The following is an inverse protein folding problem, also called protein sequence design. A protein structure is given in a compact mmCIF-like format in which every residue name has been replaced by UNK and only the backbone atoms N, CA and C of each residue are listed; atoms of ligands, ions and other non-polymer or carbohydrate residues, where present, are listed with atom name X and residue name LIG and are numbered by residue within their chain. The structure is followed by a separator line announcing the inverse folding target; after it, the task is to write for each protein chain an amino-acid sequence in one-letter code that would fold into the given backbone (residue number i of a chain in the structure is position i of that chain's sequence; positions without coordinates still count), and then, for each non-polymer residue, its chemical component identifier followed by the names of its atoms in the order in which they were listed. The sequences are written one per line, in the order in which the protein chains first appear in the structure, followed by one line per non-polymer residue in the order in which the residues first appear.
data_IF_417086298065
#
_entry.id   IF_417086298065
#
_cell.length_a   1.000
_cell.length_b   1.000
_cell.length_c   1.000
_cell.angle_alpha   90.00
_cell.angle_beta   90.00
_cell.angle_gamma   90.00
#
_symmetry.space_group_name_H-M   'P 1'
#
loop_
_entity.id
_entity.type
_entity.pdbx_description
1 polymer ?
#
# COMPACT_ATOMS: atom_id res chain seq x y z
N UNK A 1 22.00 -33.71 -26.13
CA UNK A 1 21.56 -32.69 -26.13
C UNK A 1 21.82 -31.10 -24.81
N UNK A 2 22.75 -29.90 -25.09
CA UNK A 2 23.31 -29.83 -26.50
C UNK A 2 22.26 -28.95 -27.56
N UNK A 3 22.30 -28.04 -27.67
CA UNK A 3 23.34 -27.15 -27.89
C UNK A 3 22.97 -25.09 -27.20
N UNK A 4 23.69 -24.67 -26.53
CA UNK A 4 24.38 -23.65 -27.36
C UNK A 4 23.99 -22.52 -27.91
N UNK A 5 24.23 -21.07 -27.69
CA UNK A 5 25.58 -20.37 -27.04
C UNK A 5 25.36 -19.20 -26.05
N UNK A 6 26.20 -18.24 -25.62
CA UNK A 6 27.39 -18.50 -25.60
C UNK A 6 28.46 -17.24 -27.07
N UNK A 7 28.71 -16.20 -26.49
CA UNK A 7 29.80 -15.28 -27.87
C UNK A 7 29.58 -13.91 -26.69
N UNK A 8 30.82 -13.56 -26.37
CA UNK A 8 31.92 -12.29 -26.64
C UNK A 8 31.52 -10.61 -26.20
N UNK A 9 32.15 -9.56 -25.98
CA UNK A 9 33.46 -9.34 -25.29
C UNK A 9 34.12 -7.81 -25.04
N UNK A 10 34.64 -7.53 -24.17
CA UNK A 10 35.26 -6.74 -23.75
C UNK A 10 35.22 -5.37 -24.92
N UNK A 11 35.33 -4.20 -24.41
CA UNK A 11 36.80 -3.30 -24.60
C UNK A 11 37.05 -2.30 -23.58
N UNK A 12 38.24 -1.79 -23.88
CA UNK A 12 38.94 -1.22 -22.58
C UNK A 12 39.48 0.62 -23.12
N UNK A 13 39.53 1.04 -22.16
CA UNK A 13 40.39 2.46 -22.32
C UNK A 13 39.91 3.70 -21.94
N UNK A 14 40.67 4.87 -21.20
CA UNK A 14 41.21 5.28 -20.35
C UNK A 14 41.15 6.72 -20.66
N UNK A 15 41.11 7.40 -19.16
CA UNK A 15 42.38 8.55 -18.70
C UNK A 15 41.36 9.72 -19.52
N UNK A 16 41.40 11.23 -18.32
CA UNK A 16 40.67 12.12 -18.84
C UNK A 16 40.59 13.72 -18.07
N UNK A 17 41.52 13.92 -17.05
CA UNK A 17 41.08 15.45 -16.14
C UNK A 17 40.09 16.81 -16.23
N UNK A 18 39.75 17.31 -15.16
CA UNK A 18 39.20 18.63 -15.04
C UNK A 18 40.70 19.45 -15.84
N UNK A 19 40.22 20.84 -15.68
CA UNK A 19 39.62 22.04 -14.85
C UNK A 19 38.73 23.03 -15.33
N UNK A 20 37.98 23.70 -14.34
CA UNK A 20 37.84 25.04 -14.34
C UNK A 20 38.73 26.10 -15.09
N UNK A 21 38.66 27.28 -15.20
CA UNK A 21 38.70 28.48 -14.17
C UNK A 21 37.64 29.64 -14.38
N UNK A 22 37.62 30.58 -12.95
CA UNK A 22 37.31 31.92 -12.65
C UNK A 22 36.22 32.78 -13.38
N UNK A 23 35.47 33.45 -13.06
CA UNK A 23 35.47 34.36 -12.16
C UNK A 23 34.86 35.26 -11.83
N UNK A 24 34.87 36.31 -10.58
CA UNK A 24 34.87 38.26 -10.74
C UNK A 24 33.50 37.83 -10.15
N UNK A 25 33.06 38.67 -9.20
CA UNK A 25 32.61 39.60 -8.78
C UNK A 25 31.43 40.97 -8.76
N UNK A 26 30.67 41.34 -8.34
CA UNK A 26 30.51 41.45 -7.14
C UNK A 26 29.71 43.29 -7.15
N UNK A 27 28.92 43.80 -6.92
CA UNK A 27 28.92 44.52 -5.47
C UNK A 27 27.46 45.46 -5.29
N UNK A 28 27.06 45.98 -3.99
CA UNK A 28 25.83 46.52 -3.64
C UNK A 28 25.00 45.59 -2.87
N UNK A 29 23.94 46.15 -1.79
CA UNK A 29 23.91 46.54 -0.99
C UNK A 29 23.04 48.46 -1.24
N UNK A 30 22.20 48.60 -0.92
CA UNK A 30 21.55 48.92 0.65
C UNK A 30 19.57 50.18 0.38
N UNK A 31 19.21 49.68 1.17
CA UNK A 31 18.24 49.01 2.11
C UNK A 31 17.03 49.51 2.62
N UNK A 32 16.14 49.05 3.07
CA UNK A 32 14.33 49.73 3.99
C UNK A 32 13.57 49.51 3.24
N UNK A 33 12.71 49.87 3.68
CA UNK A 33 12.13 49.70 5.09
C UNK A 33 10.47 49.47 5.21
N UNK A 34 10.13 49.33 6.69
CA UNK A 34 8.30 48.89 6.89
C UNK A 34 7.66 49.67 6.35
N UNK A 35 6.31 48.89 6.72
CA UNK A 35 4.89 49.00 6.16
C UNK A 35 3.73 48.42 6.76
N UNK A 36 2.92 48.90 7.51
CA UNK A 36 1.56 47.65 8.06
C UNK A 36 0.60 48.39 7.40
N UNK A 37 -0.53 47.51 7.08
CA UNK A 37 -1.82 47.86 7.16
C UNK A 37 -2.86 46.74 6.97
N UNK A 38 -4.41 46.75 8.10
CA UNK A 38 -5.17 45.54 7.75
C UNK A 38 -5.89 46.05 7.08
N UNK A 39 -7.03 45.15 6.47
CA UNK A 39 -8.57 44.98 5.51
C UNK A 39 -8.84 43.42 5.52
N UNK A 40 -9.86 42.93 6.52
CA UNK A 40 -10.74 42.40 6.13
C UNK A 40 -12.25 43.16 5.38
N UNK A 41 -12.81 42.55 4.64
CA UNK A 41 -14.44 41.94 4.82
C UNK A 41 -15.10 40.39 5.06
N UNK A 42 -15.88 40.36 5.37
CA UNK A 42 -16.35 39.17 5.72
C UNK A 42 -17.31 38.30 4.48
N UNK A 43 -17.05 36.92 4.87
CA UNK A 43 -18.27 36.05 4.43
C UNK A 43 -19.09 36.08 3.44
N UNK A 44 -19.04 34.90 2.52
CA UNK A 44 -20.60 34.45 1.64
C UNK A 44 -20.50 33.15 2.04
N UNK A 45 -21.52 32.11 2.13
CA UNK A 45 -21.68 30.92 2.65
C UNK A 45 -22.14 30.10 1.42
N UNK A 46 -21.46 28.97 0.59
CA UNK A 46 -22.05 28.43 -0.37
C UNK A 46 -21.69 26.73 0.27
N UNK A 47 -22.64 25.97 0.51
CA UNK A 47 -22.94 24.78 1.17
C UNK A 47 -22.42 23.34 0.18
N UNK A 48 -20.94 23.18 -0.44
CA UNK A 48 -20.67 22.50 -1.48
C UNK A 48 -20.75 21.11 -0.70
N UNK A 49 -22.05 20.04 -1.61
CA UNK A 49 -21.70 18.58 -1.27
C UNK A 49 -21.14 18.10 -1.91
N UNK A 50 -19.59 17.21 -1.25
CA UNK A 50 -18.65 16.77 -1.87
C UNK A 50 -18.25 15.95 -0.70
N UNK A 51 -17.96 14.35 -0.96
CA UNK A 51 -18.00 13.17 -1.73
C UNK A 51 -17.81 11.67 -1.58
N UNK A 52 -18.94 11.36 -1.81
CA UNK A 52 -19.20 9.80 -1.06
C UNK A 52 -18.28 9.23 -2.10
N UNK A 53 -17.80 9.07 -3.51
CA UNK A 53 -17.86 8.31 -4.04
C UNK A 53 -16.19 7.34 -3.99
N UNK A 54 -15.60 7.77 -3.62
CA UNK A 54 -13.83 7.38 -3.17
C UNK A 54 -14.06 6.10 -3.23
N UNK A 55 -14.72 5.01 -2.39
CA UNK A 55 -14.80 3.83 -2.06
C UNK A 55 -15.88 2.98 -2.94
N UNK A 56 -16.12 3.19 -4.48
CA UNK A 56 -17.22 2.75 -5.22
C UNK A 56 -16.87 0.82 -5.27
N UNK A 57 -17.95 0.38 -4.90
CA UNK A 57 -18.32 -0.63 -5.07
C UNK A 57 -18.91 -0.88 -6.32
N UNK A 58 -18.40 -2.52 -6.98
CA UNK A 58 -19.09 -3.08 -7.85
C UNK A 58 -20.17 -3.67 -8.44
N UNK A 59 -21.14 -2.93 -9.47
CA UNK A 59 -22.32 -3.56 -9.55
C UNK A 59 -22.66 -5.35 -9.96
N UNK A 60 -23.05 -5.80 -9.43
CA UNK A 60 -23.90 -7.10 -9.56
C UNK A 60 -24.56 -7.82 -10.64
N UNK A 61 -23.64 -8.00 -11.94
CA UNK A 61 -24.51 -8.35 -13.19
C UNK A 61 -25.03 -10.21 -13.40
N UNK A 62 -26.01 -10.08 -13.31
CA UNK A 62 -27.43 -11.32 -12.54
C UNK A 62 -26.61 -11.98 -14.04
N UNK A 63 -26.22 -13.60 -13.95
CA UNK A 63 -26.06 -14.60 -14.81
C UNK A 63 -27.08 -15.80 -13.87
N UNK A 64 -27.60 -16.29 -15.30
CA UNK A 64 -28.14 -17.19 -14.70
C UNK A 64 -27.93 -18.97 -14.65
N UNK A 65 -28.53 -19.55 -13.76
CA UNK A 65 -28.17 -21.32 -13.82
C UNK A 65 -28.75 -22.35 -14.60
N UNK A 66 -27.69 -22.61 -15.16
CA UNK A 66 -27.57 -24.24 -15.13
C UNK A 66 -27.09 -25.22 -14.73
N UNK A 67 -27.49 -26.41 -14.24
CA UNK A 67 -26.92 -27.73 -13.36
C UNK A 67 -25.66 -27.96 -14.20
N UNK A 68 -24.49 -28.29 -13.28
CA UNK A 68 -23.59 -29.89 -13.87
C UNK A 68 -22.23 -29.51 -13.78
N UNK A 69 -22.34 -30.32 -12.40
CA UNK A 69 -21.08 -30.77 -11.66
C UNK A 69 -19.52 -30.58 -11.22
N UNK A 70 -18.90 -30.64 -10.42
CA UNK A 70 -18.07 -30.08 -9.51
C UNK A 70 -16.47 -30.38 -10.48
N UNK A 71 -16.08 -28.99 -10.52
CA UNK A 71 -14.56 -28.56 -10.74
C UNK A 71 -14.19 -27.07 -10.09
N UNK A 72 -13.16 -27.65 -9.50
CA UNK A 72 -12.59 -25.90 -8.11
C UNK A 72 -11.25 -25.71 -8.60
N UNK A 73 -11.29 -24.69 -9.74
CA UNK A 73 -10.09 -24.28 -10.20
C UNK A 73 -10.22 -23.57 -11.10
N UNK A 74 -10.12 -21.93 -10.98
CA UNK A 74 -8.76 -21.45 -12.01
C UNK A 74 -8.98 -19.76 -11.94
N UNK A 75 -7.89 -18.96 -12.15
CA UNK A 75 -7.90 -17.87 -12.46
C UNK A 75 -8.24 -16.68 -12.17
N UNK A 76 -8.19 -15.70 -11.11
CA UNK A 76 -8.74 -14.25 -10.84
C UNK A 76 -7.60 -13.77 -11.14
N UNK A 77 -6.42 -13.92 -11.59
CA UNK A 77 -5.16 -12.83 -11.97
C UNK A 77 -4.53 -13.80 -12.84
N UNK A 78 -4.85 -14.20 -14.45
CA UNK A 78 -4.40 -14.52 -15.33
C UNK A 78 -4.49 -13.84 -16.39
N UNK A 79 -3.70 -13.99 -18.03
CA UNK A 79 -3.38 -13.39 -18.69
C UNK A 79 -4.40 -12.90 -19.29
N UNK A 80 -4.46 -11.44 -20.49
CA UNK A 80 -5.62 -11.14 -21.23
C UNK A 80 -5.55 -11.93 -22.58
N UNK A 81 -6.56 -12.93 -23.11
CA UNK A 81 -6.31 -13.27 -24.36
C UNK A 81 -6.30 -12.02 -25.53
N UNK A 82 -5.75 -12.55 -26.36
CA UNK A 82 -5.75 -12.27 -27.96
C UNK A 82 -6.56 -11.91 -28.81
N UNK A 83 -7.34 -10.78 -28.25
CA UNK A 83 -8.49 -10.37 -29.45
C UNK A 83 -8.35 -10.64 -30.97
N UNK A 84 -9.00 -12.15 -31.52
CA UNK A 84 -8.67 -12.18 -32.92
C UNK A 84 -9.65 -11.22 -34.11
N UNK A 85 -9.44 -10.69 -34.75
CA UNK A 85 -9.85 -9.35 -35.54
C UNK A 85 -10.91 -10.08 -36.54
N UNK A 86 -11.99 -9.64 -36.51
CA UNK A 86 -13.13 -9.94 -37.36
C UNK A 86 -13.77 -8.74 -38.05
N UNK A 87 -13.73 -8.43 -39.65
CA UNK A 87 -14.07 -7.15 -40.30
C UNK A 87 -15.18 -7.50 -40.63
N UNK A 88 -15.99 -6.20 -40.51
CA UNK A 88 -16.98 -5.46 -40.87
C UNK A 88 -17.22 -3.94 -41.55
N UNK A 89 -18.43 -4.58 -42.46
CA UNK A 89 -18.42 -2.85 -43.17
C UNK A 89 -19.74 -2.20 -42.23
N UNK A 90 -19.80 -1.09 -42.44
CA UNK A 90 -18.91 -0.21 -42.72
C UNK A 90 -20.07 1.47 -43.34
N UNK A 91 -20.52 2.23 -42.75
CA UNK A 91 -21.25 3.42 -43.17
C UNK A 91 -20.82 4.82 -42.03
N UNK A 92 -20.62 5.61 -42.74
CA UNK A 92 -20.00 6.87 -42.45
C UNK A 92 -20.73 7.81 -41.44
N UNK A 93 -19.76 8.17 -40.17
CA UNK A 93 -19.95 9.51 -39.41
C UNK A 93 -18.86 10.47 -39.50
N UNK A 94 -19.63 11.38 -39.63
CA UNK A 94 -18.85 12.81 -40.08
C UNK A 94 -17.20 13.29 -40.12
N UNK A 95 -16.40 13.30 -40.28
CA UNK A 95 -15.18 13.65 -39.76
C UNK A 95 -15.16 14.81 -39.00
N UNK A 96 -15.06 14.80 -38.23
CA UNK A 96 -15.02 16.24 -37.44
C UNK A 96 -13.52 16.30 -36.91
N UNK A 97 -13.10 17.03 -37.72
CA UNK A 97 -11.24 17.41 -37.44
C UNK A 97 -10.65 17.84 -35.95
N UNK A 98 -10.82 16.98 -35.19
CA UNK A 98 -10.74 17.17 -33.86
C UNK A 98 -9.48 17.81 -34.63
N UNK A 99 -8.45 18.50 -33.35
CA UNK A 99 -6.48 19.09 -33.43
C UNK A 99 -5.90 17.89 -33.54
N UNK A 100 -4.81 18.29 -33.67
CA UNK A 100 -3.40 17.11 -33.30
C UNK A 100 -3.51 17.15 -31.32
N UNK A 101 -4.38 16.54 -30.65
CA UNK A 101 -4.44 16.30 -29.34
C UNK A 101 -3.76 14.98 -29.53
N UNK A 102 -3.18 14.59 -29.08
CA UNK A 102 -2.03 13.32 -29.15
C UNK A 102 -2.90 13.15 -28.14
N UNK A 103 -3.46 11.67 -28.02
CA UNK A 103 -4.50 11.44 -26.83
C UNK A 103 -3.49 10.27 -26.07
N UNK A 104 -2.35 10.96 -25.34
CA UNK A 104 -2.11 10.20 -24.56
C UNK A 104 -2.18 9.04 -23.12
N UNK A 105 -3.69 9.83 -23.26
CA UNK A 105 -4.50 9.10 -21.88
C UNK A 105 -5.69 8.45 -22.25
N UNK A 106 -5.80 7.35 -21.59
CA UNK A 106 -6.93 6.28 -21.92
C UNK A 106 -8.06 6.95 -21.03
N UNK A 107 -9.38 6.18 -21.71
CA UNK A 107 -10.64 7.14 -21.32
C UNK A 107 -10.89 7.18 -19.89
N UNK A 108 -10.12 6.83 -18.85
CA UNK A 108 -10.35 6.86 -17.67
C UNK A 108 -8.49 7.72 -17.36
N UNK A 109 -7.92 8.30 -17.69
CA UNK A 109 -6.59 9.31 -17.16
C UNK A 109 -5.51 8.19 -17.09
N UNK A 110 -5.31 7.07 -17.46
CA UNK A 110 -3.84 6.76 -17.24
C UNK A 110 -3.31 6.87 -18.44
N UNK A 111 -1.71 6.90 -18.13
CA UNK A 111 -1.10 7.26 -19.28
C UNK A 111 -0.62 6.09 -20.44
N UNK A 112 -0.91 5.93 -21.85
CA UNK A 112 -0.22 5.46 -22.41
C UNK A 112 1.13 4.79 -22.93
N UNK A 113 1.62 4.94 -21.70
CA UNK A 113 3.04 4.50 -22.00
C UNK A 113 3.75 3.22 -23.42
N UNK A 114 4.49 3.68 -23.36
CA UNK A 114 5.72 2.65 -24.56
C UNK A 114 6.92 2.10 -24.37
N UNK A 115 7.35 1.05 -24.23
CA UNK A 115 8.46 0.43 -24.35
C UNK A 115 9.63 1.26 -25.58
N UNK A 116 10.96 1.34 -25.09
CA UNK A 116 11.64 2.29 -25.87
C UNK A 116 11.15 4.13 -25.56
N UNK A 117 10.38 4.48 -24.53
CA UNK A 117 10.08 5.52 -24.52
C UNK A 117 11.16 6.75 -23.30
N UNK A 118 11.09 7.29 -23.65
CA UNK A 118 12.08 8.48 -22.79
C UNK A 118 11.55 9.65 -22.02
N UNK A 119 11.06 9.46 -20.66
CA UNK A 119 10.41 10.39 -19.58
C UNK A 119 11.18 11.17 -19.48
N UNK A 120 11.01 12.43 -19.36
CA UNK A 120 11.72 13.44 -18.88
C UNK A 120 13.22 13.88 -19.54
N UNK A 121 13.44 13.44 -20.98
CA UNK A 121 15.00 12.87 -21.95
C UNK A 121 15.96 12.41 -20.83
N UNK A 122 15.48 11.32 -19.74
CA UNK A 122 16.00 10.32 -18.84
C UNK A 122 16.04 9.43 -18.57
N UNK A 123 15.12 9.14 -18.65
CA UNK A 123 14.06 7.53 -17.96
C UNK A 123 13.45 6.86 -19.26
N UNK A 124 14.45 5.67 -19.77
CA UNK A 124 13.96 5.52 -21.16
C UNK A 124 12.90 3.73 -20.18
N UNK A 125 11.79 3.79 -20.73
CA UNK A 125 10.92 2.74 -20.21
C UNK A 125 11.69 1.06 -20.50
N UNK A 126 11.77 0.38 -20.06
CA UNK A 126 12.17 -0.91 -20.09
C UNK A 126 11.11 -2.14 -20.52
N UNK A 127 10.41 -1.78 -19.07
CA UNK A 127 8.91 -3.27 -18.43
C UNK A 127 8.09 -2.00 -17.70
N UNK A 128 6.55 -2.84 -17.65
CA UNK A 128 5.84 -2.38 -17.07
C UNK A 128 5.61 -2.87 -15.58
N UNK A 129 5.39 -2.77 -14.74
CA UNK A 129 5.64 -3.92 -13.18
C UNK A 129 3.36 -3.99 -12.69
N UNK A 130 3.22 -2.59 -13.38
CA UNK A 130 1.41 -2.97 -12.88
C UNK A 130 0.86 -1.54 -13.12
N UNK A 131 -0.74 -1.67 -13.40
CA UNK A 131 -1.58 -0.89 -13.63
C UNK A 131 -2.87 -0.67 -12.12
N UNK A 132 -2.20 0.29 -10.86
CA UNK A 132 -3.01 0.45 -9.85
C UNK A 132 -4.26 1.32 -10.19
N UNK A 133 -5.14 1.58 -8.90
CA UNK A 133 -6.45 2.37 -9.11
C UNK A 133 -6.00 3.57 -9.24
N UNK A 134 -4.68 3.94 -8.63
CA UNK A 134 -4.16 5.78 -8.75
C UNK A 134 -3.42 5.72 -9.75
N UNK A 135 -2.72 5.07 -10.39
CA UNK A 135 -1.32 4.80 -11.35
C UNK A 135 -0.88 4.02 -11.94
N UNK A 136 0.04 3.82 -12.99
CA UNK A 136 0.53 3.41 -13.79
C UNK A 136 1.87 2.62 -12.87
N UNK A 137 3.02 1.54 -12.80
CA UNK A 137 4.14 1.74 -12.21
C UNK A 137 5.06 1.10 -13.40
N UNK A 138 6.18 1.26 -13.88
CA UNK A 138 7.16 0.99 -15.16
C UNK A 138 8.04 1.15 -14.28
N UNK A 139 8.89 -0.02 -15.00
CA UNK A 139 11.01 -0.25 -14.56
C UNK A 139 11.21 0.59 -15.73
N UNK A 140 11.66 1.57 -15.52
CA UNK A 140 12.86 2.28 -16.26
C UNK A 140 14.54 2.64 -16.45
N UNK A 141 15.12 2.43 -17.40
CA UNK A 141 16.78 2.88 -17.16
C UNK A 141 16.64 3.98 -16.86
N UNK A 142 17.67 4.57 -16.06
CA UNK A 142 18.30 6.21 -16.11
C UNK A 142 19.40 6.17 -17.15
N UNK A 143 19.22 6.76 -18.37
CA UNK A 143 20.44 7.07 -19.13
C UNK A 143 21.30 8.15 -18.91
N UNK A 144 21.07 8.34 -17.61
CA UNK A 144 21.79 9.83 -16.56
C UNK A 144 22.56 9.46 -15.95
N UNK A 145 22.63 8.17 -14.91
CA UNK A 145 23.05 7.84 -13.94
C UNK A 145 24.65 7.85 -13.89
N UNK A 146 25.22 8.61 -12.79
CA UNK A 146 26.28 8.48 -12.12
C UNK A 146 26.72 7.29 -11.81
N UNK A 147 27.77 6.90 -11.77
CA UNK A 147 28.85 5.82 -11.09
C UNK A 147 28.34 5.07 -10.16
N UNK A 148 27.93 6.00 -9.14
CA UNK A 148 27.15 5.65 -7.81
C UNK A 148 25.66 5.67 -7.68
N UNK A 149 25.17 6.16 -8.69
CA UNK A 149 23.55 6.18 -8.93
C UNK A 149 23.31 4.92 -9.39
N UNK A 150 21.46 4.31 -9.51
CA UNK A 150 21.29 3.11 -9.56
C UNK A 150 20.81 3.17 -11.33
N UNK A 151 21.62 2.46 -11.96
CA UNK A 151 20.97 2.42 -13.75
C UNK A 151 18.85 1.96 -13.40
N UNK A 152 18.80 1.40 -12.90
CA UNK A 152 17.35 1.30 -12.89
C UNK A 152 16.22 1.96 -11.59
N UNK A 153 15.27 2.11 -12.22
CA UNK A 153 14.75 3.24 -11.40
C UNK A 153 13.31 2.31 -11.34
N UNK A 154 11.90 3.21 -10.65
CA UNK A 154 10.82 2.48 -10.50
C UNK A 154 10.10 3.91 -10.61
N UNK A 155 9.00 4.00 -11.49
CA UNK A 155 8.68 5.29 -11.47
C UNK A 155 7.42 4.92 -11.94
N UNK A 156 6.54 5.95 -10.84
CA UNK A 156 4.78 5.74 -10.22
C UNK A 156 4.40 7.12 -11.16
N UNK A 157 3.53 6.66 -12.40
CA UNK A 157 3.15 7.41 -13.25
C UNK A 157 1.26 7.54 -12.65
N UNK A 158 1.24 9.16 -11.87
CA UNK A 158 0.16 9.53 -11.21
C UNK A 158 -0.80 9.64 -12.54
N UNK A 159 -2.54 9.18 -12.53
CA UNK A 159 -3.31 9.33 -13.53
C UNK A 159 -3.60 11.05 -13.38
N UNK A 160 -4.07 11.20 -15.03
CA UNK A 160 -4.62 12.12 -14.89
C UNK A 160 -6.04 12.61 -14.68
N UNK A 161 -6.25 12.71 -12.79
CA UNK A 161 -7.13 13.38 -12.64
C UNK A 161 -7.26 14.64 -11.64
N UNK A 162 -7.90 15.00 -11.59
CA UNK A 162 -7.06 16.13 -10.42
C UNK A 162 -7.28 15.64 -8.37
N UNK A 163 -8.12 14.46 -8.50
CA UNK A 163 -8.28 14.10 -7.08
C UNK A 163 -6.76 12.76 -7.05
N UNK A 164 -6.59 12.36 -7.86
CA UNK A 164 -5.33 11.66 -8.21
C UNK A 164 -4.05 12.04 -8.22
N UNK A 165 -4.07 13.39 -8.31
CA UNK A 165 -3.37 14.68 -8.52
C UNK A 165 -2.87 14.84 -6.93
N UNK A 166 -4.00 15.76 -6.36
CA UNK A 166 -3.74 16.01 -5.10
C UNK A 166 -2.99 15.25 -4.24
N UNK A 167 -3.81 13.98 -3.96
CA UNK A 167 -3.17 12.36 -3.31
C UNK A 167 -2.00 12.21 -3.58
N UNK A 168 -1.36 12.39 -4.95
CA UNK A 168 -0.25 12.22 -5.45
C UNK A 168 1.01 13.49 -4.76
N UNK A 169 0.82 14.58 -5.04
CA UNK A 169 1.19 16.06 -4.77
C UNK A 169 1.26 15.58 -2.87
N UNK A 170 0.55 15.54 -2.34
CA UNK A 170 0.15 14.65 -0.89
C UNK A 170 1.74 13.37 -0.34
N UNK A 171 1.60 12.40 -1.10
CA UNK A 171 2.38 11.46 -1.13
C UNK A 171 4.20 11.97 -1.73
N UNK A 172 3.73 12.80 -2.47
CA UNK A 172 5.18 13.57 -2.50
C UNK A 172 5.90 14.49 -1.45
N UNK A 173 5.10 14.74 -1.10
CA UNK A 173 5.15 15.13 0.15
C UNK A 173 5.60 14.91 1.73
N UNK A 174 4.99 13.66 1.60
CA UNK A 174 5.43 12.64 2.61
C UNK A 174 6.32 11.92 2.27
N UNK A 175 6.97 11.19 0.83
CA UNK A 175 7.98 10.97 1.00
C UNK A 175 9.36 11.69 0.66
N UNK A 176 9.30 13.00 0.67
CA UNK A 176 10.02 13.83 0.70
C UNK A 176 10.59 14.24 2.63
N UNK A 177 9.61 14.04 3.18
CA UNK A 177 9.36 14.25 4.58
C UNK A 177 10.54 13.21 5.67
N UNK A 178 10.06 11.54 4.66
CA UNK A 178 10.82 10.85 5.20
C UNK A 178 12.51 10.29 4.86
N UNK A 179 12.12 10.81 3.40
CA UNK A 179 13.92 11.10 2.69
C UNK A 179 14.32 11.71 3.46
N UNK A 180 14.20 13.22 3.95
CA UNK A 180 14.94 14.19 4.28
C UNK A 180 15.00 13.66 5.83
N UNK A 181 14.64 12.69 6.55
CA UNK A 181 14.82 12.07 8.29
C UNK A 181 15.42 10.69 7.90
N UNK A 182 15.64 11.01 6.58
CA UNK A 182 16.52 9.03 6.48
C UNK A 182 17.63 9.00 5.74
N UNK A 183 18.49 9.98 5.81
CA UNK A 183 19.79 10.51 4.82
C UNK A 183 20.62 9.46 4.58
N UNK A 184 20.47 8.13 5.69
CA UNK A 184 21.43 6.72 5.28
C UNK A 184 20.63 5.88 4.78
N UNK A 185 19.33 5.85 4.56
CA UNK A 185 18.15 4.99 3.93
C UNK A 185 18.20 3.71 4.58
N UNK A 186 18.50 3.87 5.49
CA UNK A 186 18.49 2.65 7.31
C UNK A 186 16.94 2.55 7.99
N UNK A 187 15.99 3.13 7.24
CA UNK A 187 14.32 2.70 8.13
C UNK A 187 13.58 2.16 6.87
N UNK A 188 14.13 1.63 6.17
CA UNK A 188 13.27 0.82 5.80
C UNK A 188 11.72 0.83 4.77
N UNK A 189 11.89 2.32 4.41
CA UNK A 189 11.03 2.56 3.55
C UNK A 189 11.57 3.14 2.14
N UNK A 190 10.65 2.94 1.00
CA UNK A 190 11.24 3.17 -0.44
C UNK A 190 11.85 4.29 -0.81
N UNK A 191 13.28 4.33 -1.16
CA UNK A 191 13.89 5.95 -1.10
C UNK A 191 12.90 6.17 -2.46
N UNK A 192 12.84 7.32 -1.94
CA UNK A 192 12.00 8.05 -3.34
C UNK A 192 13.23 9.94 -3.60
N UNK A 193 13.53 9.03 -5.33
CA UNK A 193 14.77 10.29 -5.54
C UNK A 193 14.32 11.37 -6.62
N UNK A 194 12.87 11.02 -6.92
CA UNK A 194 12.65 12.37 -7.63
C UNK A 194 11.18 12.71 -8.26
N UNK A 195 10.85 13.67 -8.50
CA UNK A 195 9.67 14.08 -8.97
C UNK A 195 9.22 14.45 -10.48
N UNK A 196 9.02 14.48 -11.29
CA UNK A 196 8.99 15.18 -12.47
C UNK A 196 6.92 15.72 -13.09
N UNK A 197 6.97 16.40 -13.90
CA UNK A 197 5.55 16.29 -14.65
C UNK A 197 6.09 16.25 -16.09
N UNK A 198 5.18 14.88 -16.56
CA UNK A 198 5.48 14.46 -18.02
C UNK A 198 3.85 14.19 -18.60
N UNK A 199 3.71 15.21 -19.78
CA UNK A 199 2.54 14.69 -20.36
C UNK A 199 1.05 14.59 -19.46
N UNK A 200 1.16 16.01 -18.75
CA UNK A 200 0.20 16.20 -17.58
C UNK A 200 0.54 15.01 -16.46
N UNK A 201 1.05 13.91 -16.53
CA UNK A 201 0.79 13.31 -15.22
C UNK A 201 2.20 13.58 -14.65
N UNK A 202 1.55 13.31 -13.40
CA UNK A 202 2.69 13.19 -12.14
C UNK A 202 3.26 12.35 -11.70
N UNK A 203 4.55 12.26 -11.91
CA UNK A 203 5.83 11.01 -12.22
C UNK A 203 6.21 11.14 -10.73
N UNK A 204 6.98 10.26 -10.50
CA UNK A 204 7.60 9.92 -8.92
C UNK A 204 8.43 8.64 -9.18
N UNK A 205 9.91 8.61 -9.23
CA UNK A 205 10.62 8.23 -8.97
C UNK A 205 11.66 7.59 -7.75
N UNK A 206 11.79 6.57 -7.89
CA UNK A 206 11.53 5.31 -6.87
C UNK A 206 12.95 4.48 -7.16
N UNK A 207 14.04 4.16 -6.11
CA UNK A 207 14.74 2.70 -6.14
C UNK A 207 13.93 1.60 -6.65
N UNK A 208 14.81 0.81 -7.53
CA UNK A 208 13.92 -0.20 -8.20
C UNK A 208 14.67 -1.34 -7.40
N UNK A 209 13.43 -2.14 -6.93
CA UNK A 209 13.39 -3.41 -5.66
C UNK A 209 12.62 -4.45 -7.03
N UNK A 210 12.89 -5.78 -6.45
CA UNK A 210 12.23 -6.99 -7.15
C UNK A 210 11.46 -7.53 -7.32
N UNK A 211 10.50 -7.82 -6.02
CA UNK A 211 9.27 -8.22 -5.96
C UNK A 211 8.53 -7.65 -4.52
N UNK A 212 7.34 -7.57 -4.60
CA UNK A 212 6.48 -7.81 -3.37
C UNK A 212 6.67 -8.89 -2.27
N UNK A 213 6.23 -9.60 -0.75
CA UNK A 213 6.38 -9.98 -0.39
C UNK A 213 4.81 -11.19 -0.85
N UNK A 214 3.93 -11.17 -1.33
CA UNK A 214 2.69 -11.58 -1.85
C UNK A 214 3.28 -12.61 -2.57
N UNK A 215 4.19 -12.02 -4.03
CA UNK A 215 4.86 -12.79 -5.14
C UNK A 215 5.88 -13.82 -4.52
N UNK A 216 6.57 -13.03 -2.93
CA UNK A 216 7.09 -13.98 -2.06
C UNK A 216 6.77 -15.22 -1.60
N UNK A 217 5.46 -15.16 -1.00
CA UNK A 217 4.62 -16.10 -0.41
C UNK A 217 3.78 -17.11 -1.82
N UNK A 218 3.75 -16.64 -2.85
CA UNK A 218 3.11 -17.46 -3.91
C UNK A 218 4.31 -17.96 -4.49
N UNK A 219 5.26 -17.78 -4.16
CA UNK A 219 6.59 -18.89 -4.99
C UNK A 219 7.52 -19.64 -3.96
N UNK A 220 6.56 -19.76 -2.64
CA UNK A 220 6.76 -21.14 -1.52
C UNK A 220 5.90 -21.99 -1.54
N UNK A 221 4.58 -21.42 -1.58
CA UNK A 221 3.46 -22.59 -1.94
C UNK A 221 2.15 -21.89 -1.05
N UNK A 222 0.99 -22.86 -1.40
CA UNK A 222 -0.11 -22.14 -0.89
C UNK A 222 0.12 -22.65 0.56
N UNK A 223 -0.09 -21.98 1.75
CA UNK A 223 -0.78 -22.50 3.12
C UNK A 223 0.80 -23.02 3.85
N UNK A 224 1.81 -22.70 2.89
CA UNK A 224 3.10 -23.06 3.71
C UNK A 224 3.84 -21.53 4.22
N UNK A 225 3.67 -20.07 3.71
CA UNK A 225 4.25 -19.35 4.25
C UNK A 225 5.82 -19.66 4.65
N UNK A 226 7.03 -18.60 5.24
CA UNK A 226 8.05 -18.38 5.51
C UNK A 226 8.50 -18.90 6.90
N UNK A 227 9.85 -19.62 7.38
CA UNK A 227 10.64 -20.01 8.51
C UNK A 227 10.64 -18.88 9.42
N UNK A 228 10.28 -19.09 10.64
CA UNK A 228 10.27 -17.71 11.69
C UNK A 228 11.58 -17.24 11.27
N UNK A 229 13.03 -17.49 11.36
CA UNK A 229 14.15 -16.66 11.01
C UNK A 229 14.06 -15.56 9.69
N UNK A 230 13.16 -15.93 8.73
CA UNK A 230 13.07 -14.87 8.09
C UNK A 230 11.83 -13.55 8.59
N UNK A 231 10.57 -14.62 9.19
CA UNK A 231 9.49 -13.52 9.93
C UNK A 231 10.28 -12.99 10.39
N UNK A 232 11.33 -12.96 11.43
CA UNK A 232 12.07 -12.20 12.26
C UNK A 232 12.52 -11.02 11.79
N UNK A 233 13.42 -11.24 10.66
CA UNK A 233 14.23 -10.51 9.86
C UNK A 233 13.32 -9.69 9.18
N UNK A 234 12.13 -9.86 8.49
CA UNK A 234 11.52 -8.83 8.07
C UNK A 234 10.63 -8.11 9.01
N UNK A 235 9.87 -8.86 10.28
CA UNK A 235 9.80 -8.18 11.55
C UNK A 235 10.40 -7.23 12.09
N UNK A 236 11.55 -6.94 12.16
CA UNK A 236 12.43 -6.13 12.79
C UNK A 236 12.77 -4.97 11.81
N UNK A 237 12.29 -5.15 10.33
CA UNK A 237 13.01 -4.23 8.99
C UNK A 237 11.39 -3.51 9.41
N UNK A 238 9.98 -4.02 9.33
CA UNK A 238 9.04 -2.84 9.92
C UNK A 238 8.76 -2.41 10.61
N UNK A 239 9.20 -3.04 11.68
CA UNK A 239 9.09 -2.11 12.92
C UNK A 239 10.26 -0.67 12.88
N UNK A 240 11.73 -1.18 12.42
CA UNK A 240 12.40 -0.05 12.07
C UNK A 240 11.63 1.11 11.03
N UNK A 241 10.82 0.55 10.02
CA UNK A 241 9.55 1.53 9.00
C UNK A 241 8.93 2.12 10.08
N UNK A 242 7.69 1.62 10.85
CA UNK A 242 6.85 2.15 11.66
C UNK A 242 7.52 3.10 12.54
N UNK A 243 8.92 3.06 13.23
CA UNK A 243 9.36 3.54 13.98
C UNK A 243 9.52 5.45 13.03
N UNK A 244 10.26 4.84 12.20
CA UNK A 244 10.26 6.29 11.28
C UNK A 244 9.25 7.18 11.14
N UNK A 245 8.03 6.18 10.50
CA UNK A 245 6.71 6.69 10.13
C UNK A 245 5.86 7.64 11.43
N UNK A 246 6.50 6.77 12.73
CA UNK A 246 5.80 7.66 14.12
C UNK A 246 6.88 8.95 13.92
N UNK A 247 8.17 8.76 14.23
CA UNK A 247 8.89 9.86 14.24
C UNK A 247 9.01 11.31 12.98
N UNK A 248 8.54 10.55 12.11
CA UNK A 248 7.67 11.31 11.20
C UNK A 248 6.25 12.20 11.78
N UNK A 249 5.40 11.49 12.19
CA UNK A 249 4.32 11.67 12.27
C UNK A 249 3.36 11.57 10.90
N UNK A 250 3.49 10.42 10.54
CA UNK A 250 3.13 9.59 9.18
C UNK A 250 2.02 8.51 9.29
N UNK A 251 1.08 8.24 8.89
CA UNK A 251 0.39 6.80 9.11
C UNK A 251 0.08 6.52 7.70
N UNK A 252 1.00 4.92 7.47
CA UNK A 252 0.94 4.26 6.14
C UNK A 252 -0.45 4.30 5.94
N UNK A 253 -1.38 3.53 6.93
CA UNK A 253 -2.78 3.39 6.27
C UNK A 253 -3.15 2.35 5.40
N UNK A 254 -2.07 1.82 4.42
CA UNK A 254 -2.23 0.44 3.67
C UNK A 254 -1.16 -0.15 3.78
N UNK A 255 -1.05 -0.95 4.46
CA UNK A 255 -0.13 -1.60 4.85
C UNK A 255 -0.12 -3.23 4.83
N UNK A 256 0.04 -3.84 3.63
CA UNK A 256 -0.05 -5.49 3.38
C UNK A 256 0.98 -6.07 2.98
N UNK A 257 1.54 -7.18 2.52
CA UNK A 257 2.39 -7.92 1.88
C UNK A 257 2.58 -7.70 0.61
N UNK A 258 1.69 -6.89 -0.11
CA UNK A 258 1.45 -6.40 -1.81
C UNK A 258 2.23 -4.68 -1.95
N UNK A 259 2.78 -4.34 -0.58
CA UNK A 259 3.04 -2.66 -0.20
C UNK A 259 4.14 -3.11 0.59
N UNK A 260 4.75 -4.06 0.65
CA UNK A 260 6.26 -4.74 1.12
C UNK A 260 7.00 -5.26 0.01
N UNK A 261 7.96 -4.48 -0.70
CA UNK A 261 8.68 -4.64 -1.36
C UNK A 261 10.29 -5.32 -0.64
N UNK A 262 11.25 -6.11 -1.54
CA UNK A 262 11.98 -6.83 -1.22
C UNK A 262 13.27 -6.75 -2.38
N UNK A 263 14.63 -6.91 -2.02
CA UNK A 263 15.62 -6.87 -3.12
C UNK A 263 15.68 -8.00 -3.95
N UNK A 264 16.77 -8.38 -4.49
CA UNK A 264 16.96 -9.92 -5.41
C UNK A 264 17.30 -10.56 -4.28
N UNK A 265 18.08 -10.51 -3.09
CA UNK A 265 18.49 -10.96 -2.40
C UNK A 265 18.10 -11.53 -1.18
N UNK A 266 16.37 -10.62 -1.68
CA UNK A 266 15.60 -10.99 -0.44
C UNK A 266 15.94 -10.68 1.06
N UNK A 267 16.50 -10.26 1.44
CA UNK A 267 16.98 -9.78 2.90
C UNK A 267 17.19 -8.20 3.45
N UNK A 268 16.60 -7.66 2.48
CA UNK A 268 16.54 -6.04 2.24
C UNK A 268 14.80 -5.91 2.18
N UNK A 269 13.95 -5.44 3.14
CA UNK A 269 12.57 -5.49 2.99
C UNK A 269 12.56 -3.54 2.76
N UNK A 270 11.80 -2.71 1.85
CA UNK A 270 11.45 -1.43 1.66
C UNK A 270 9.51 -1.51 1.78
N UNK A 271 9.30 -0.69 3.09
CA UNK A 271 8.03 -0.69 3.01
C UNK A 271 7.75 0.86 1.86
N UNK A 272 6.65 0.51 0.70
CA UNK A 272 6.14 1.08 -0.56
C UNK A 272 4.88 1.11 -0.47
N UNK A 273 4.28 2.08 -1.71
CA UNK A 273 3.09 2.94 -1.83
C UNK A 273 2.24 3.71 -0.71
N UNK A 274 3.03 4.88 -0.71
CA UNK A 274 2.99 5.97 0.61
C UNK A 274 1.42 6.74 -0.45
N UNK A 275 0.45 6.34 -1.88
CA UNK A 275 -0.55 7.08 -2.05
C UNK A 275 -2.00 6.85 -1.04
N UNK A 276 -1.93 6.50 0.19
CA UNK A 276 -3.18 6.46 0.93
C UNK A 276 -2.09 7.23 2.22
N UNK A 277 -1.38 7.33 2.43
CA UNK A 277 -0.34 7.99 3.30
C UNK A 277 -0.94 9.43 3.95
N UNK A 278 -1.10 9.81 5.05
CA UNK A 278 -1.32 10.96 6.04
C UNK A 278 -0.57 11.31 6.87
N UNK A 279 -0.48 12.93 7.33
CA UNK A 279 -0.03 12.32 8.72
C UNK A 279 -0.91 12.50 9.44
N UNK A 280 -0.11 12.01 10.85
CA UNK A 280 -0.92 11.80 12.38
C UNK A 280 -1.42 13.43 12.65
N UNK A 281 -3.12 13.39 13.16
CA UNK A 281 -3.77 14.68 13.77
C UNK A 281 -5.17 13.87 14.07
N UNK A 282 -6.07 15.17 13.90
CA UNK A 282 -7.03 15.18 13.96
C UNK A 282 -7.69 14.54 11.97
N UNK A 283 -7.60 13.42 11.87
CA UNK A 283 -7.84 12.81 10.66
C UNK A 283 -9.78 12.23 10.49
N UNK A 284 -10.03 12.40 9.49
CA UNK A 284 -11.65 12.31 9.11
C UNK A 284 -12.02 10.34 9.18
N UNK A 285 -12.82 10.97 9.92
CA UNK A 285 -13.43 9.27 10.15
C UNK A 285 -14.06 8.46 9.73
N UNK A 286 -13.75 7.68 9.08
CA UNK A 286 -14.06 6.65 7.82
C UNK A 286 -13.71 5.44 7.81
N UNK A 287 -15.16 4.33 7.72
CA UNK A 287 -14.88 3.02 8.30
C UNK A 287 -13.90 2.29 6.94
N UNK A 288 -13.10 2.55 6.14
CA UNK A 288 -13.04 2.31 4.53
C UNK A 288 -11.45 2.53 4.34
N UNK A 289 -11.11 3.01 5.51
CA UNK A 289 -9.49 3.56 5.68
C UNK A 289 -8.96 1.95 5.86
N UNK A 290 -7.29 1.62 5.13
CA UNK A 290 -7.10 0.27 5.05
C UNK A 290 -7.32 -0.87 4.71
N UNK A 291 -6.65 -1.69 3.23
CA UNK A 291 -7.22 -2.45 2.72
C UNK A 291 -7.62 -3.81 3.74
N UNK A 292 -9.36 -4.09 3.78
CA UNK A 292 -9.98 -4.98 4.62
C UNK A 292 -9.58 -5.59 5.17
N UNK A 293 -8.84 -6.50 4.67
CA UNK A 293 -8.03 -7.52 5.61
C UNK A 293 -7.42 -7.44 6.51
N UNK A 294 -6.51 -6.31 6.75
CA UNK A 294 -5.40 -5.64 7.38
C UNK A 294 -6.15 -4.55 8.24
N UNK A 295 -7.28 -4.32 8.31
CA UNK A 295 -8.11 -3.06 8.89
C UNK A 295 -8.29 -3.26 10.41
N UNK A 296 -7.56 -2.55 11.19
CA UNK A 296 -7.63 -2.34 12.36
C UNK A 296 -9.51 -1.75 12.67
N UNK A 297 -9.80 -2.50 13.73
CA UNK A 297 -11.22 -2.98 14.77
C UNK A 297 -11.33 -1.01 15.00
N UNK A 298 -10.86 -0.08 15.33
CA UNK A 298 -10.81 1.30 14.97
C UNK A 298 -11.21 2.00 14.58
N UNK A 299 -10.73 1.31 12.71
CA UNK A 299 -11.09 2.42 12.07
C UNK A 299 -12.45 1.96 11.25
N UNK A 300 -13.25 0.67 11.32
CA UNK A 300 -14.60 -0.17 11.61
C UNK A 300 -15.18 0.53 12.05
N UNK A 301 -15.46 0.64 13.53
CA UNK A 301 -16.15 1.40 14.86
C UNK A 301 -16.27 2.67 14.81
N UNK A 302 -15.03 3.32 14.27
CA UNK A 302 -15.30 4.73 13.92
C UNK A 302 -15.03 5.55 14.75
N UNK A 303 -13.74 5.41 15.75
CA UNK A 303 -13.11 6.03 16.57
C UNK A 303 -11.84 6.31 15.89
N UNK A 304 -11.76 7.71 16.83
CA UNK A 304 -10.38 8.13 16.46
C UNK A 304 -8.89 6.99 15.97
N UNK A 305 -8.53 7.23 15.04
CA UNK A 305 -7.40 6.47 15.11
C UNK A 305 -5.65 7.65 14.98
N UNK A 306 -4.56 6.48 15.12
CA UNK A 306 -3.35 6.84 14.93
C UNK A 306 -2.32 5.78 14.53
N UNK A 307 -1.04 5.93 14.80
CA UNK A 307 -0.06 4.88 14.76
C UNK A 307 -0.54 3.31 14.88
N UNK A 308 -1.32 3.05 16.05
CA UNK A 308 -1.61 1.90 15.91
C UNK A 308 -2.40 1.14 15.37
N UNK A 309 -2.94 1.80 14.46
CA UNK A 309 -3.42 0.85 13.02
C UNK A 309 -2.87 0.18 12.38
N UNK A 310 -1.90 0.88 12.09
CA UNK A 310 -0.55 0.54 11.19
C UNK A 310 0.12 -0.74 11.93
N UNK A 311 0.45 -0.76 13.40
CA UNK A 311 0.42 -2.14 13.97
C UNK A 311 -0.07 -3.34 13.95
N UNK A 312 -1.27 -2.72 14.08
CA UNK A 312 -2.44 -4.15 13.76
C UNK A 312 -2.18 -4.40 12.30
N UNK A 313 -1.84 -3.54 11.23
CA UNK A 313 -1.77 -4.17 9.71
C UNK A 313 -0.29 -5.04 9.63
N UNK A 314 0.79 -4.55 10.16
CA UNK A 314 1.51 -5.32 10.83
C UNK A 314 1.12 -6.72 11.05
N UNK A 315 0.78 -6.76 12.44
CA UNK A 315 0.39 -7.76 12.93
C UNK A 315 -0.04 -8.78 11.98
N UNK A 316 -1.42 -8.29 11.15
CA UNK A 316 -1.87 -9.55 10.27
C UNK A 316 -0.71 -9.97 9.29
N UNK A 317 0.02 -9.20 8.43
CA UNK A 317 1.17 -9.23 7.52
C UNK A 317 2.10 -10.30 8.47
N UNK A 318 2.62 -10.32 9.65
CA UNK A 318 3.38 -11.22 9.82
C UNK A 318 2.90 -12.50 10.31
N UNK A 319 1.48 -12.93 10.85
CA UNK A 319 0.92 -13.86 10.62
C UNK A 319 0.58 -14.39 9.23
N UNK A 320 0.05 -13.45 8.14
CA UNK A 320 0.64 -14.08 6.66
C UNK A 320 1.53 -14.75 6.37
N UNK A 321 2.83 -13.79 6.83
CA UNK A 321 4.04 -14.32 5.97
C UNK A 321 4.15 -15.88 6.98
N UNK A 322 4.24 -16.07 8.15
CA UNK A 322 4.53 -17.33 8.82
C UNK A 322 3.58 -18.65 8.16
N UNK A 323 2.37 -18.13 7.96
CA UNK A 323 1.15 -19.20 7.79
C UNK A 323 0.61 -19.16 6.28
N UNK A 324 1.56 -18.56 5.43
CA UNK A 324 0.71 -18.31 4.23
C UNK A 324 -0.62 -17.68 3.96
N UNK A 325 -1.31 -17.41 5.18
CA UNK A 325 -3.01 -17.51 5.32
C UNK A 325 -3.10 -16.30 5.55
N UNK A 326 -4.49 -15.17 5.13
CA UNK A 326 -4.87 -13.93 5.22
C UNK A 326 -5.42 -14.40 7.08
N UNK A 327 -4.88 -13.64 7.67
CA UNK A 327 -5.88 -13.80 9.28
C UNK A 327 -7.04 -13.57 9.47
N UNK A 328 -7.15 -12.58 9.01
CA UNK A 328 -8.62 -11.98 8.69
C UNK A 328 -9.10 -11.56 7.63
N UNK A 329 -10.41 -13.27 7.06
CA UNK A 329 -10.49 -13.23 5.25
C UNK A 329 -12.15 -12.38 5.96
N UNK A 330 -12.31 -11.74 6.08
CA UNK A 330 -13.76 -10.90 6.04
C UNK A 330 -14.68 -10.44 4.80
N UNK A 331 -15.70 -10.89 5.20
CA UNK A 331 -16.78 -10.39 3.65
C UNK A 331 -16.81 -8.93 3.90
N UNK A 332 -17.07 -8.73 4.75
CA UNK A 332 -17.79 -7.30 4.97
C UNK A 332 -16.75 -6.85 6.65
N UNK A 333 -17.04 -5.46 6.57
CA UNK A 333 -16.81 -4.83 7.85
C UNK A 333 -17.22 -5.47 9.10
N UNK A 334 -18.28 -6.02 9.22
CA UNK A 334 -19.02 -6.69 10.61
C UNK A 334 -18.45 -8.16 10.45
N UNK A 335 -18.26 -8.77 9.41
CA UNK A 335 -17.58 -9.88 9.15
C UNK A 335 -16.40 -9.74 10.23
N UNK A 336 -15.24 -8.57 9.42
CA UNK A 336 -14.01 -8.73 9.94
C UNK A 336 -14.00 -8.07 11.76
N UNK A 337 -15.07 -7.71 12.02
CA UNK A 337 -15.27 -7.47 13.86
C UNK A 337 -15.82 -8.67 14.67
N UNK A 338 -16.39 -9.86 13.88
CA UNK A 338 -16.55 -10.90 13.87
C UNK A 338 -15.34 -12.00 14.37
N UNK A 339 -14.30 -12.11 13.33
CA UNK A 339 -12.96 -12.19 13.18
C UNK A 339 -12.49 -11.96 14.55
N UNK A 340 -12.29 -10.53 14.32
CA UNK A 340 -10.95 -10.03 15.78
C UNK A 340 -12.14 -10.07 17.12
N UNK A 341 -12.97 -10.48 17.11
CA UNK A 341 -13.89 -11.36 18.40
C UNK A 341 -13.02 -13.10 18.87
N UNK A 342 -13.16 -13.30 17.53
CA UNK A 342 -12.98 -14.57 17.70
C UNK A 342 -12.08 -15.12 17.95
N UNK A 343 -10.76 -13.74 17.74
CA UNK A 343 -9.50 -14.30 18.13
C UNK A 343 -9.06 -13.49 19.40
N UNK A 344 -10.12 -12.49 19.91
CA UNK A 344 -9.37 -11.70 21.36
C UNK A 344 -10.84 -11.41 22.40
N UNK A 345 -12.37 -12.25 22.04
CA UNK A 345 -13.41 -12.30 23.06
C UNK A 345 -13.81 -10.75 22.35
N UNK A 346 -14.70 -10.25 23.45
CA UNK A 346 -15.72 -9.27 23.09
C UNK A 346 -14.66 -7.90 22.72
N UNK A 347 -15.21 -6.89 22.51
CA UNK A 347 -14.62 -5.43 22.23
C UNK A 347 -15.49 -5.06 23.99
N UNK A 348 -14.05 -4.07 24.37
CA UNK A 348 -14.25 -3.58 25.86
C UNK A 348 -15.67 -2.40 25.64
N UNK A 349 -16.43 -2.88 26.50
CA UNK A 349 -17.63 -1.54 26.05
C UNK A 349 -17.73 -0.15 26.24
N UNK A 350 -16.23 0.21 27.16
CA UNK A 350 -15.74 1.57 27.25
C UNK A 350 -15.18 1.88 25.86
N UNK A 351 -15.03 1.08 24.51
CA UNK A 351 -14.41 1.38 23.72
C UNK A 351 -15.24 1.88 23.02
N UNK A 352 -16.32 0.54 22.52
CA UNK A 352 -17.55 0.65 22.01
C UNK A 352 -18.32 2.18 22.30
N UNK A 353 -17.99 2.82 23.44
CA UNK A 353 -19.43 3.75 23.82
C UNK A 353 -18.19 5.04 22.97
N UNK A 354 -17.61 5.34 22.28
CA UNK A 354 -16.55 6.18 21.89
C UNK A 354 -16.42 6.22 20.10
N UNK A 355 -17.36 4.92 19.58
CA UNK A 355 -16.93 4.49 18.21
C UNK A 355 -18.50 5.29 17.44
N UNK A 356 -18.15 6.11 16.40
CA UNK A 356 -19.34 6.52 15.57
C UNK A 356 -20.10 5.72 14.65
N UNK A 357 -19.65 4.15 14.50
CA UNK A 357 -20.42 4.02 13.45
C UNK A 357 -20.82 1.99 14.04
N UNK A 358 -20.80 2.18 15.24
CA UNK A 358 -20.53 1.18 16.50
C UNK A 358 -22.44 0.69 16.61
N UNK A 359 -23.24 1.62 16.19
CA UNK A 359 -25.12 1.10 16.00
C UNK A 359 -25.08 0.06 14.56
N UNK A 360 -24.00 0.47 13.50
CA UNK A 360 -23.95 -0.45 12.57
C UNK A 360 -23.92 -2.26 12.47
N UNK A 361 -23.33 -2.36 13.88
CA UNK A 361 -22.56 -3.57 14.32
C UNK A 361 -22.86 -3.94 15.37
N UNK A 362 -23.61 -3.50 16.76
CA UNK A 362 -24.29 -3.86 18.08
C UNK A 362 -25.50 -3.12 18.01
N UNK A 363 -25.62 -3.52 19.00
CA UNK A 363 -27.59 -3.54 19.55
C UNK A 363 -27.19 -2.58 20.66
N UNK A 364 -28.06 -1.84 21.14
CA UNK A 364 -27.95 -0.51 21.90
C UNK A 364 -27.54 -1.84 23.41
N UNK A 365 -27.99 -2.94 24.07
CA UNK A 365 -27.09 -3.16 24.86
C UNK A 365 -25.94 -3.74 24.98
N UNK A 366 -24.95 -3.29 23.55
CA UNK A 366 -23.91 -3.51 23.06
C UNK A 366 -23.56 -5.09 22.88
N UNK A 367 -24.71 -5.93 22.41
CA UNK A 367 -24.70 -7.31 21.96
C UNK A 367 -23.88 -6.91 20.67
N UNK A 368 -23.13 -8.12 20.02
CA UNK A 368 -22.57 -7.76 18.22
C UNK A 368 -24.21 -8.53 17.60
N UNK A 369 -24.32 -8.11 16.60
CA UNK A 369 -25.18 -8.84 15.40
C UNK A 369 -24.50 -9.02 14.60
N UNK A 370 -24.18 -10.11 14.38
CA UNK A 370 -23.28 -10.61 13.25
C UNK A 370 -24.83 -10.89 11.46
N UNK A 371 -24.05 -9.98 10.23
CA UNK A 371 -24.80 -9.79 9.32
C UNK A 371 -24.46 -10.88 8.30
N UNK A 372 -25.62 -11.84 8.49
CA UNK A 372 -25.66 -12.56 6.94
C UNK A 372 -26.58 -12.33 6.12
N UNK A 373 -26.02 -12.78 4.76
CA UNK A 373 -26.59 -12.82 3.85
C UNK A 373 -27.19 -13.87 3.03
N UNK A 374 -28.74 -14.16 3.26
CA UNK A 374 -29.29 -15.18 2.87
C UNK A 374 -29.11 -15.95 1.85
N UNK A 375 -28.56 -16.77 1.45
CA UNK A 375 -27.88 -17.63 -0.06
C UNK A 375 -28.73 -17.91 -1.05
N UNK A 376 -30.07 -17.78 -1.06
CA UNK A 376 -31.19 -18.31 -1.87
C UNK A 376 -32.39 -16.89 -1.76
N UNK A 377 -32.70 -15.85 -1.10
CA UNK A 377 -33.55 -14.79 -0.91
C UNK A 377 -32.66 -13.51 -1.29
N UNK A 378 -31.29 -13.28 -0.82
CA UNK A 378 -30.36 -12.35 -1.30
C UNK A 378 -30.98 -11.25 -0.36
N UNK A 379 -31.77 -11.84 1.22
CA UNK A 379 -31.57 -10.60 1.94
C UNK A 379 -30.99 -10.83 3.08
N UNK A 380 -30.43 -9.39 4.15
CA UNK A 380 -29.85 -9.25 4.90
C UNK A 380 -30.67 -9.56 5.99
N UNK A 381 -29.74 -10.51 6.78
CA UNK A 381 -29.86 -10.93 8.19
C UNK A 381 -29.50 -10.62 9.35
N UNK A 382 -29.90 -9.78 10.69
CA UNK A 382 -29.21 -9.87 11.73
C UNK A 382 -29.53 -10.86 12.67
N UNK A 383 -28.19 -11.13 12.78
CA UNK A 383 -27.98 -12.30 14.03
C UNK A 383 -26.96 -12.17 15.68
N UNK A 384 -28.20 -11.50 16.74
CA UNK A 384 -27.55 -11.91 17.66
C UNK A 384 -26.43 -12.63 18.25
N UNK A 385 -24.88 -12.56 18.33
CA UNK A 385 -24.06 -13.47 18.36
C UNK A 385 -23.92 -12.63 20.12
N UNK A 386 -24.15 -13.46 21.09
CA UNK A 386 -23.80 -13.06 22.36
C UNK A 386 -22.58 -14.01 23.10
N UNK A 387 -22.52 -14.84 22.57
CA UNK A 387 -21.51 -15.71 23.08
C UNK A 387 -20.48 -16.31 22.03
N UNK A 388 -19.30 -15.38 21.85
CA UNK A 388 -18.45 -15.60 20.88
C UNK A 388 -17.02 -16.46 21.89
N UNK A 389 -16.53 -17.36 21.47
CA UNK A 389 -16.03 -18.01 21.75
C UNK A 389 -14.41 -17.62 21.43
N UNK A 390 -13.58 -17.01 22.17
CA UNK A 390 -11.98 -16.64 21.98
C UNK A 390 -10.93 -17.56 21.35
N UNK A 391 -10.27 -17.58 20.56
CA UNK A 391 -9.42 -18.57 19.79
C UNK A 391 -7.96 -17.98 20.70
N UNK A 392 -7.14 -18.42 20.99
CA UNK A 392 -6.07 -17.57 21.97
C UNK A 392 -4.98 -17.76 20.18
N UNK A 393 -4.22 -16.82 19.83
CA UNK A 393 -3.40 -16.68 18.95
C UNK A 393 -2.08 -18.01 19.15
N UNK A 394 -1.83 -18.30 19.72
CA UNK A 394 -1.06 -19.46 20.19
C UNK A 394 -2.01 -20.87 19.25
N UNK A 395 -2.84 -20.77 19.06
CA UNK A 395 -4.02 -21.61 18.29
C UNK A 395 -4.39 -21.96 17.13
N UNK A 396 -4.14 -20.82 16.84
CA UNK A 396 -4.27 -20.66 15.08
C UNK A 396 -2.65 -20.58 14.19
N UNK A 397 -1.73 -20.54 15.27
CA UNK A 397 -0.36 -20.86 14.94
C UNK A 397 0.02 -22.23 15.30
N UNK A 398 -0.02 -22.98 14.18
CA UNK A 398 0.90 -24.31 14.23
C UNK A 398 2.71 -24.46 14.50
N UNK A 399 3.25 -24.86 14.92
CA UNK A 399 4.54 -25.27 14.61
C UNK A 399 5.10 -26.00 13.45
N UNK A 400 5.80 -25.24 12.42
CA UNK A 400 6.81 -26.39 11.56
C UNK A 400 7.34 -27.32 11.95
N UNK A 401 7.79 -28.14 11.42
CA UNK A 401 8.96 -29.10 11.28
C UNK A 401 10.36 -28.64 11.73
N UNK A 402 11.19 -28.34 12.54
CA UNK A 402 12.39 -27.74 12.51
C UNK A 402 12.28 -26.24 12.72
N UNK A 403 11.50 -26.03 13.73
CA UNK A 403 11.09 -24.35 14.00
C UNK A 403 11.41 -24.66 15.78
N UNK A 404 12.51 -23.28 16.05
CA UNK A 404 12.74 -23.57 17.80
C UNK A 404 11.12 -23.15 18.69
N UNK A 405 11.33 -24.31 19.16
CA UNK A 405 9.75 -23.73 20.55
C UNK A 405 10.14 -22.20 20.61
N UNK A 406 11.07 -21.76 21.60
CA UNK A 406 11.32 -20.54 22.39
C UNK A 406 11.34 -19.55 20.81
N UNK A 407 11.29 -19.53 19.84
CA UNK A 407 11.17 -18.22 18.76
C UNK A 407 9.64 -18.58 18.55
N UNK A 408 9.18 -19.72 18.72
CA UNK A 408 7.76 -20.04 18.19
C UNK A 408 7.05 -19.49 19.57
N UNK A 409 7.21 -19.37 21.12
CA UNK A 409 6.56 -19.32 21.87
C UNK A 409 6.82 -17.23 21.86
N UNK A 410 7.68 -16.91 21.52
CA UNK A 410 8.64 -15.43 21.35
C UNK A 410 7.48 -14.83 20.53
N UNK A 411 7.22 -15.45 19.27
CA UNK A 411 6.37 -14.68 18.05
C UNK A 411 5.16 -15.41 18.51
N UNK A 412 4.07 -16.11 18.90
CA UNK A 412 2.95 -15.81 19.48
C UNK A 412 2.90 -14.88 20.49
N UNK A 413 3.62 -14.82 21.34
CA UNK A 413 3.58 -13.81 22.84
C UNK A 413 3.25 -12.07 22.27
N UNK A 414 4.56 -12.34 20.46
CA UNK A 414 4.18 -10.71 19.98
C UNK A 414 3.38 -10.31 19.17
N UNK A 415 2.22 -11.32 18.73
CA UNK A 415 1.11 -11.21 17.93
C UNK A 415 0.28 -10.79 18.97
N UNK A 416 0.27 -11.59 19.78
CA UNK A 416 -0.64 -11.72 20.93
C UNK A 416 -0.94 -10.24 21.55
N UNK A 417 0.32 -9.65 21.75
CA UNK A 417 0.45 -8.03 22.70
C UNK A 417 0.27 -6.96 20.92
N UNK A 418 0.08 -7.47 19.87
CA UNK A 418 -0.31 -6.25 18.81
C UNK A 418 -1.59 -6.64 18.35
N UNK A 419 -2.48 -7.84 19.12
CA UNK A 419 -3.52 -8.08 18.68
C UNK A 419 -4.82 -7.85 20.04
N UNK A 420 -4.35 -6.18 20.65
CA UNK A 420 -4.71 -5.62 21.71
C UNK A 420 -6.04 -4.72 21.16
N UNK A 421 -7.33 -5.60 21.10
CA UNK A 421 -8.52 -4.53 20.50
C UNK A 421 -8.49 -3.01 20.79
N UNK A 422 -8.01 -2.87 21.88
CA UNK A 422 -7.98 -1.19 22.22
C UNK A 422 -6.82 -0.45 21.88
N UNK A 423 -6.66 0.06 20.89
CA UNK A 423 -5.29 0.92 20.41
C UNK A 423 -4.53 1.50 21.33
N UNK A 424 -5.25 2.05 22.61
CA UNK A 424 -4.65 2.84 23.71
C UNK A 424 -3.69 2.06 24.47
N UNK A 425 -4.16 1.07 24.56
CA UNK A 425 -3.19 -0.62 24.90
C UNK A 425 -2.43 -1.32 24.27
N UNK A 426 -2.53 -1.33 23.04
CA UNK A 426 -1.45 -1.88 21.80
C UNK A 426 -0.06 -1.69 22.01
N UNK A 427 0.53 -2.80 21.80
CA UNK A 427 1.91 -2.81 21.92
C UNK A 427 2.72 -1.57 20.84
N UNK A 428 3.13 -0.50 21.18
CA UNK A 428 3.86 0.21 20.63
C UNK A 428 5.00 -0.38 20.10
N UNK A 429 5.79 0.36 18.94
CA UNK A 429 6.86 0.00 17.85
C UNK A 429 8.13 0.25 19.00
N UNK A 430 8.49 1.04 19.46
CA UNK A 430 9.49 0.85 20.54
C UNK A 430 9.43 -0.47 21.52
N UNK A 431 8.42 -0.97 21.95
CA UNK A 431 8.58 -2.48 22.65
C UNK A 431 8.38 -3.55 21.46
N UNK A 432 7.94 -3.21 20.50
CA UNK A 432 8.19 -4.22 19.41
C UNK A 432 9.57 -4.71 19.21
N UNK A 433 10.08 -3.41 18.94
CA UNK A 433 11.85 -3.42 18.14
C UNK A 433 12.37 -4.14 19.84
N UNK A 434 12.30 -4.03 20.81
CA UNK A 434 12.80 -4.42 21.95
C UNK A 434 12.06 -5.86 22.35
N UNK A 435 11.09 -6.36 21.78
CA UNK A 435 10.42 -7.70 22.28
C UNK A 435 11.70 -9.14 21.83
N UNK A 436 11.35 -10.01 22.96
CA UNK A 436 12.47 -11.39 22.86
C UNK A 436 12.63 -11.69 21.54
N UNK A 437 11.22 -12.24 20.64
CA UNK A 437 11.44 -12.60 19.50
C UNK A 437 11.94 -11.75 18.59
N UNK A 438 12.31 -10.39 18.40
CA UNK A 438 12.82 -9.57 17.22
C UNK A 438 14.56 -9.16 18.29
N UNK A 439 14.55 -9.25 19.29
CA UNK A 439 16.34 -9.16 19.79
C UNK A 439 16.76 -10.35 20.02
N UNK A 440 15.79 -11.61 19.58
CA UNK A 440 16.54 -12.96 20.07
C UNK A 440 16.97 -13.37 21.60
N UNK A 441 16.67 -12.96 22.54
CA UNK A 441 16.90 -12.79 24.21
C UNK A 441 15.97 -13.95 24.70
#
# INVERSE_FOLDING_TARGET
MMVGLMVLMFYIFSVGKSPLPNGIQATGRTSGAAGLGEGSPKSERSDEKLCDDIFGETPVGVCKSVKGDEKYCDDIFGETPVGVRKSGKGEGLPIVRSGLHDNWDDPVGYYNHRFGEVLDGRYEIVAAHGKGVFSTVVRARDLNAGIDEPEEVAIKIIRNNETMRKAGDTEVSILKKLAGQDPENKRHCVQFLSSFKYRNHLCLVFESLHMNLREVLKKFGRDIGLKLTAVRAYAKQLFIALKHLRNCGVLHSDIKPDNMLVNEAKNVLKLCDFGNAMFSGKNEITPYLVSRFYRAPEIILGLSYDHPMDMWSVGCCLYELYSGKVLFPGSTNNDMLRLHMELKGPFPKKMLKKGAFVDQHFDNDLNFHATEEDPVSKKIMKKIIVNIKSKDVGSIISGSPGEDPKMLANFKDLLEKIFVLDPEKRMTVYQALAHPFITGK
#
